data_IF_353051064804
#
_entry.id   IF_353051064804
#
_cell.length_a   1.000
_cell.length_b   1.000
_cell.length_c   1.000
_cell.angle_alpha   90.00
_cell.angle_beta   90.00
_cell.angle_gamma   90.00
#
_symmetry.space_group_name_H-M   'P 1'
#
loop_
_entity.id
_entity.type
_entity.pdbx_description
1 polymer ?
#
# COMPACT_ATOMS: atom_id res chain seq x y z
N UNK A 1 7.22 -1.80 18.87
CA UNK A 1 7.52 -0.83 18.03
C UNK A 1 8.70 -0.32 18.43
N UNK A 2 9.33 -0.06 16.57
CA UNK A 2 10.85 0.56 16.79
C UNK A 2 10.81 2.08 16.20
N UNK A 3 11.90 2.75 16.40
CA UNK A 3 12.73 3.87 15.80
C UNK A 3 14.00 4.05 16.11
N UNK A 4 14.54 4.78 14.70
CA UNK A 4 15.43 5.19 14.26
C UNK A 4 15.53 5.37 13.24
N UNK A 5 16.84 5.80 12.39
CA UNK A 5 17.51 6.28 11.16
C UNK A 5 17.20 5.41 9.97
N UNK A 6 18.03 4.05 11.12
CA UNK A 6 17.85 2.67 9.68
C UNK A 6 16.83 1.83 10.57
N UNK A 7 15.98 1.21 10.35
CA UNK A 7 15.33 -0.04 11.33
C UNK A 7 15.33 -1.29 10.64
N UNK A 8 16.19 -2.15 10.67
CA UNK A 8 16.09 -3.57 9.95
C UNK A 8 14.98 -4.61 11.24
N UNK A 9 14.11 -4.97 10.23
CA UNK A 9 13.34 -5.95 11.13
C UNK A 9 13.24 -7.34 10.37
N UNK A 10 14.03 -8.29 11.11
CA UNK A 10 14.30 -9.11 10.33
C UNK A 10 13.83 -10.64 11.63
N UNK A 11 12.75 -10.38 12.76
CA UNK A 11 12.59 -11.11 13.78
C UNK A 11 10.68 -11.61 12.84
N UNK A 12 10.74 -12.55 13.22
CA UNK A 12 8.95 -12.87 13.14
C UNK A 12 8.43 -12.26 14.82
N UNK A 13 7.27 -11.34 14.11
CA UNK A 13 6.17 -10.57 14.98
C UNK A 13 4.76 -10.81 15.05
N UNK A 14 4.69 -11.47 16.21
CA UNK A 14 3.28 -11.68 16.35
C UNK A 14 2.62 -10.09 16.92
N UNK A 15 1.42 -10.13 16.17
CA UNK A 15 0.51 -8.92 15.94
C UNK A 15 0.91 -7.73 15.25
N UNK A 16 1.08 -6.99 16.26
CA UNK A 16 1.58 -5.72 15.24
C UNK A 16 2.80 -5.11 15.45
N UNK A 17 3.49 -5.00 14.18
CA UNK A 17 4.84 -4.27 14.56
C UNK A 17 4.00 -2.82 13.77
N UNK A 18 4.84 -1.58 14.37
CA UNK A 18 4.83 -0.54 14.51
C UNK A 18 6.25 0.17 14.10
N UNK A 19 6.62 0.82 12.68
CA UNK A 19 8.01 1.06 12.44
C UNK A 19 8.35 2.43 12.01
N UNK A 20 9.39 3.45 12.32
CA UNK A 20 9.30 4.49 12.31
C UNK A 20 11.05 5.12 12.05
N UNK A 21 11.13 5.69 10.87
CA UNK A 21 12.60 5.79 10.51
C UNK A 21 12.88 6.74 9.07
N UNK A 22 14.10 6.77 8.93
CA UNK A 22 14.19 7.35 7.62
C UNK A 22 14.61 5.97 6.57
N UNK A 23 14.84 4.93 6.88
CA UNK A 23 14.85 3.71 6.05
C UNK A 23 14.07 2.40 6.79
N UNK A 24 13.41 1.74 6.17
CA UNK A 24 12.92 0.95 6.97
C UNK A 24 13.05 -0.80 6.23
N UNK A 25 13.48 -1.45 6.64
CA UNK A 25 14.15 -2.76 5.64
C UNK A 25 13.31 -3.19 6.38
N UNK A 26 12.08 -4.32 5.89
CA UNK A 26 11.27 -4.99 6.52
C UNK A 26 11.72 -6.40 5.68
N UNK A 27 12.14 -7.50 6.43
CA UNK A 27 12.14 -9.23 5.96
C UNK A 27 11.72 -9.70 7.09
N UNK A 28 10.62 -10.24 7.22
CA UNK A 28 9.66 -11.42 8.19
C UNK A 28 8.35 -11.19 7.83
N UNK A 29 8.08 -12.10 8.92
CA UNK A 29 6.29 -12.59 8.81
C UNK A 29 5.65 -11.74 9.87
N UNK A 30 4.63 -11.17 9.64
CA UNK A 30 3.76 -10.33 10.95
C UNK A 30 2.19 -10.45 10.54
N UNK A 31 1.60 -10.13 11.43
CA UNK A 31 0.19 -10.36 11.34
C UNK A 31 -0.43 -9.09 11.03
N UNK A 32 -0.05 -7.30 11.70
CA UNK A 32 -0.17 -6.52 11.09
C UNK A 32 0.95 -5.71 11.31
N UNK A 33 1.23 -4.26 10.24
CA UNK A 33 1.92 -3.73 9.75
C UNK A 33 2.12 -2.37 9.96
N UNK A 34 1.98 -1.37 10.48
CA UNK A 34 2.15 0.35 10.09
C UNK A 34 3.65 0.72 10.06
N UNK A 35 3.79 1.53 8.78
CA UNK A 35 5.37 1.64 8.79
C UNK A 35 5.23 3.77 8.38
N UNK A 36 6.03 4.14 8.62
CA UNK A 36 6.22 5.70 8.36
C UNK A 36 7.60 5.79 8.33
N UNK A 37 8.28 5.74 7.33
CA UNK A 37 9.43 6.41 6.69
C UNK A 37 9.54 6.72 5.27
N UNK A 38 10.87 7.59 5.36
CA UNK A 38 10.99 8.06 4.07
C UNK A 38 11.27 7.07 2.48
N UNK A 39 12.25 6.24 3.20
CA UNK A 39 12.48 4.81 2.43
C UNK A 39 12.00 4.01 2.97
N UNK A 40 11.04 2.68 2.57
CA UNK A 40 10.35 1.43 2.88
C UNK A 40 11.03 0.17 1.81
N UNK A 41 11.39 -0.38 2.07
CA UNK A 41 11.85 -1.70 1.49
C UNK A 41 11.80 -3.11 2.16
N UNK A 42 10.48 -3.72 1.45
CA UNK A 42 9.92 -4.74 2.15
C UNK A 42 9.96 -6.19 1.20
N UNK A 43 9.84 -7.14 1.94
CA UNK A 43 9.98 -8.44 1.77
C UNK A 43 9.26 -9.09 2.91
N UNK A 44 8.94 -10.90 2.19
CA UNK A 44 8.45 -11.62 3.26
C UNK A 44 6.83 -11.90 3.58
N UNK A 45 6.39 -11.73 4.44
CA UNK A 45 4.69 -11.98 4.75
C UNK A 45 4.21 -10.64 5.62
N UNK A 46 2.76 -10.41 5.45
CA UNK A 46 2.03 -9.91 6.40
C UNK A 46 0.47 -10.19 5.99
N UNK A 47 -0.16 -9.93 7.19
CA UNK A 47 -2.27 -10.05 6.67
C UNK A 47 -2.23 -8.68 6.62
N UNK A 48 -2.12 -7.74 7.34
CA UNK A 48 -2.63 -6.63 6.80
C UNK A 48 -1.37 -5.39 7.28
N UNK A 49 -1.73 -4.31 6.08
CA UNK A 49 -0.22 -3.06 6.09
C UNK A 49 -1.27 -1.72 5.94
N UNK A 50 -0.30 -0.88 6.70
CA UNK A 50 0.11 0.50 6.27
C UNK A 50 1.28 0.96 6.44
N UNK A 51 1.43 1.28 5.17
CA UNK A 51 2.53 1.86 4.49
C UNK A 51 2.53 3.99 4.00
N UNK A 52 3.44 4.02 4.62
CA UNK A 52 3.61 5.50 4.48
C UNK A 52 4.60 6.02 4.04
N UNK A 53 5.05 6.31 3.07
CA UNK A 53 7.11 6.74 2.32
C UNK A 53 6.92 7.70 1.35
N UNK A 54 8.23 7.94 1.25
CA UNK A 54 8.52 8.92 0.28
C UNK A 54 8.99 7.71 -0.62
N UNK A 55 9.73 6.36 -1.06
CA UNK A 55 10.13 5.97 -1.57
C UNK A 55 10.22 4.41 -1.01
N UNK A 56 8.66 3.59 -1.57
CA UNK A 56 8.50 2.18 -1.36
C UNK A 56 8.24 1.45 -2.04
N UNK A 57 9.24 0.25 -1.82
CA UNK A 57 9.67 -1.19 -2.57
C UNK A 57 9.07 -1.97 -2.06
N UNK A 58 8.35 -2.92 -2.90
CA UNK A 58 7.56 -4.28 -2.53
C UNK A 58 8.42 -5.26 -3.18
N UNK A 59 8.87 -6.21 -2.63
CA UNK A 59 9.66 -7.22 -3.48
C UNK A 59 9.12 -8.33 -2.87
N UNK A 60 8.86 -9.27 -3.67
CA UNK A 60 8.68 -11.09 -3.44
C UNK A 60 7.60 -10.80 -1.65
N UNK A 61 6.94 -10.29 -1.63
CA UNK A 61 5.77 -10.28 -0.69
C UNK A 61 4.55 -10.86 -1.06
N UNK A 62 4.25 -11.41 0.16
CA UNK A 62 2.64 -11.55 0.40
C UNK A 62 1.89 -11.18 1.78
N UNK A 63 0.48 -10.35 0.85
CA UNK A 63 -0.04 -9.74 1.67
C UNK A 63 -1.66 -10.75 1.93
N UNK A 64 -1.59 -11.22 2.90
CA UNK A 64 -2.75 -11.83 3.20
C UNK A 64 -4.00 -11.44 3.17
N UNK A 65 -4.45 -10.12 3.14
CA UNK A 65 -5.49 -9.40 3.48
C UNK A 65 -5.03 -8.11 2.87
N UNK A 66 -5.83 -6.92 3.27
CA UNK A 66 -6.06 -5.79 2.87
C UNK A 66 -4.50 -4.82 3.07
N UNK A 67 -4.38 -3.96 2.03
CA UNK A 67 -2.98 -2.73 2.37
C UNK A 67 -3.52 -1.70 2.02
N UNK A 68 -2.77 -0.60 2.81
CA UNK A 68 -3.26 0.92 2.01
C UNK A 68 -1.87 1.18 1.98
N UNK A 69 -1.07 1.73 0.59
CA UNK A 69 -0.19 2.35 0.43
C UNK A 69 -0.12 3.88 0.50
N UNK A 70 0.67 4.60 1.03
CA UNK A 70 0.40 5.95 0.90
C UNK A 70 2.17 6.53 0.14
N UNK A 71 2.94 7.16 -1.02
CA UNK A 71 3.88 7.63 -1.34
C UNK A 71 4.39 8.21 -2.42
N UNK A 72 5.30 8.79 -3.02
CA UNK A 72 5.52 9.60 -3.77
C UNK A 72 6.19 8.64 -4.95
N UNK A 73 7.14 7.39 -5.13
CA UNK A 73 6.85 6.66 -6.23
C UNK A 73 7.02 4.98 -5.50
N UNK A 74 6.38 4.26 -5.87
CA UNK A 74 6.17 3.22 -4.99
C UNK A 74 6.07 2.11 -6.21
N UNK A 75 7.19 1.37 -6.25
CA UNK A 75 7.34 -0.19 -6.56
C UNK A 75 6.74 -1.49 -6.44
N UNK A 76 5.98 -1.93 -6.75
CA UNK A 76 5.93 -3.11 -6.33
C UNK A 76 5.81 -4.59 -7.29
N UNK A 77 5.95 -5.86 -6.57
CA UNK A 77 6.45 -6.94 -7.36
C UNK A 77 5.67 -8.13 -5.87
N UNK A 78 4.90 -8.04 -6.26
CA UNK A 78 3.77 -8.87 -4.81
C UNK A 78 2.53 -9.74 -4.98
N UNK A 79 2.60 -11.07 -3.98
CA UNK A 79 1.33 -11.28 -4.11
C UNK A 79 0.18 -10.91 -3.28
N UNK A 80 -0.99 -10.08 -3.22
CA UNK A 80 -2.12 -9.61 -2.66
C UNK A 80 -3.38 -10.53 -2.56
N UNK A 81 -3.87 -11.39 -1.66
CA UNK A 81 -4.68 -12.01 -1.51
C UNK A 81 -6.26 -10.97 -1.11
N UNK A 82 -5.84 -9.93 -0.57
CA UNK A 82 -7.13 -9.00 -0.64
C UNK A 82 -7.27 -8.20 -1.38
N UNK A 83 -7.62 -6.70 -0.73
CA UNK A 83 -7.63 -5.63 -1.05
C UNK A 83 -6.47 -4.34 -1.04
N UNK A 84 -6.16 -4.14 -2.40
CA UNK A 84 -5.42 -2.90 -2.38
C UNK A 84 -5.67 -1.57 -2.72
N UNK A 85 -5.09 -0.61 -2.57
CA UNK A 85 -5.21 0.87 -2.47
C UNK A 85 -3.80 2.18 -2.01
N UNK A 86 -3.56 2.20 -3.35
CA UNK A 86 -2.33 2.73 -3.32
C UNK A 86 -2.75 4.52 -3.80
N UNK A 87 -1.78 5.41 -3.04
CA UNK A 87 -1.81 6.96 -3.29
C UNK A 87 -0.62 7.05 -3.76
N UNK A 88 -0.21 7.31 -4.78
CA UNK A 88 1.18 8.04 -4.89
C UNK A 88 1.29 8.83 -6.61
N UNK A 89 2.52 9.23 -6.49
CA UNK A 89 2.75 10.08 -7.60
C UNK A 89 2.91 9.18 -9.05
N UNK A 90 4.06 8.54 -8.87
CA UNK A 90 4.52 7.02 -9.30
C UNK A 90 4.48 5.84 -9.11
N UNK A 91 3.35 5.38 -9.91
CA UNK A 91 2.94 3.84 -9.60
C UNK A 91 3.37 2.67 -10.48
N UNK A 92 3.98 1.83 -10.28
CA UNK A 92 4.83 1.03 -11.04
C UNK A 92 4.13 -0.61 -10.51
N UNK A 93 3.22 -1.65 -11.08
CA UNK A 93 3.26 -2.57 -10.42
C UNK A 93 3.38 -3.42 -11.20
N UNK A 94 4.17 -4.44 -11.24
CA UNK A 94 5.52 -5.48 -12.07
C UNK A 94 5.19 -7.02 -11.27
N UNK A 95 5.10 -7.81 -12.43
CA UNK A 95 4.90 -9.37 -11.99
C UNK A 95 3.80 -9.44 -10.33
N UNK A 96 2.53 -9.30 -10.48
CA UNK A 96 2.09 -9.26 -9.21
C UNK A 96 0.88 -9.92 -9.42
N UNK A 97 0.32 -10.58 -8.34
CA UNK A 97 -0.88 -11.19 -8.22
C UNK A 97 -2.07 -10.87 -7.36
N UNK A 98 -3.03 -10.03 -7.48
CA UNK A 98 -4.07 -9.20 -6.85
C UNK A 98 -5.30 -10.14 -7.22
N UNK A 99 -5.42 -10.51 -6.15
CA UNK A 99 -7.32 -11.42 -6.20
C UNK A 99 -8.20 -10.48 -5.65
N UNK A 100 -7.73 -9.27 -4.88
CA UNK A 100 -8.93 -8.46 -4.45
C UNK A 100 -9.08 -7.38 -5.29
N UNK A 101 -10.21 -6.42 -4.70
CA UNK A 101 -10.10 -4.96 -5.95
C UNK A 101 -8.79 -4.55 -6.01
N UNK A 102 -8.49 -3.53 -6.51
CA UNK A 102 -7.12 -2.40 -6.71
C UNK A 102 -8.00 -1.03 -6.96
N UNK A 103 -7.59 -0.04 -5.83
CA UNK A 103 -7.72 1.29 -5.97
C UNK A 103 -6.42 2.14 -6.50
N UNK A 104 -5.93 2.89 -7.36
CA UNK A 104 -4.86 3.33 -7.47
C UNK A 104 -4.99 4.93 -8.07
N UNK A 105 -4.89 5.61 -7.25
CA UNK A 105 -4.51 6.68 -7.49
C UNK A 105 -3.57 7.73 -7.20
N UNK A 106 -3.03 8.13 -8.76
CA UNK A 106 -1.71 8.55 -8.91
C UNK A 106 -1.59 9.94 -10.31
N UNK A 107 -0.37 10.36 -10.12
CA UNK A 107 -0.34 10.92 -11.73
C UNK A 107 0.34 9.98 -12.95
N UNK A 108 0.66 9.21 -12.37
CA UNK A 108 1.45 8.49 -13.36
C UNK A 108 1.80 6.64 -12.84
N UNK A 109 0.72 5.93 -13.70
CA UNK A 109 0.18 4.32 -13.23
C UNK A 109 0.58 3.90 -14.49
N UNK A 110 1.35 2.73 -13.96
CA UNK A 110 2.01 1.68 -14.68
C UNK A 110 1.73 0.25 -14.17
N UNK A 111 1.55 -0.52 -14.97
CA UNK A 111 0.92 -2.15 -14.69
C UNK A 111 1.50 -3.25 -15.93
N UNK A 112 2.00 -4.07 -15.19
CA UNK A 112 2.63 -5.03 -16.35
C UNK A 112 2.12 -5.62 -16.84
N UNK A 113 2.20 -6.12 -18.50
CA UNK A 113 1.64 -7.70 -18.62
C UNK A 113 1.52 -8.63 -17.98
N UNK A 114 2.81 -8.60 -17.21
CA UNK A 114 2.21 -9.90 -16.31
C UNK A 114 1.71 -10.12 -14.78
N UNK A 115 1.48 -8.56 -14.79
CA UNK A 115 0.70 -8.65 -13.49
C UNK A 115 -0.76 -9.37 -13.47
N UNK A 116 -1.47 -9.68 -12.24
CA UNK A 116 -2.83 -10.16 -12.69
C UNK A 116 -3.64 -9.48 -11.83
N UNK A 117 -4.85 -9.33 -12.21
CA UNK A 117 -6.07 -8.71 -11.10
C UNK A 117 -6.99 -9.23 -11.41
N UNK A 118 -7.23 -10.28 -10.33
CA UNK A 118 -9.05 -10.53 -10.37
C UNK A 118 -10.10 -10.41 -10.12
N UNK A 119 -10.01 -9.08 -8.96
CA UNK A 119 -11.07 -8.48 -8.58
C UNK A 119 -10.90 -7.07 -9.65
N UNK A 120 -11.89 -6.17 -9.21
CA UNK A 120 -11.93 -4.29 -9.81
C UNK A 120 -11.25 -3.47 -9.58
N UNK A 121 -10.48 -3.31 -10.87
CA UNK A 121 -10.03 -2.24 -10.91
C UNK A 121 -10.41 -0.74 -11.17
N UNK A 122 -10.06 -0.23 -10.31
CA UNK A 122 -10.16 1.17 -10.21
C UNK A 122 -9.02 2.40 -10.37
N UNK A 123 -9.07 3.09 -11.41
CA UNK A 123 -7.96 4.17 -11.93
C UNK A 123 -8.32 5.57 -11.91
N UNK A 124 -7.44 6.00 -10.71
CA UNK A 124 -7.75 8.04 -11.08
C UNK A 124 -6.00 8.52 -11.08
N UNK A 125 -6.00 8.89 -12.42
CA UNK A 125 -5.27 9.02 -12.93
C UNK A 125 -4.42 10.71 -13.87
N UNK A 126 -3.60 11.44 -13.94
CA UNK A 126 -3.96 12.70 -14.39
C UNK A 126 -3.24 12.60 -15.84
N UNK A 127 -2.09 11.40 -16.05
CA UNK A 127 -1.38 11.15 -16.81
C UNK A 127 -0.96 9.61 -17.82
N UNK A 128 -0.18 9.56 -18.76
CA UNK A 128 -0.38 8.86 -19.17
C UNK A 128 -0.19 7.28 -18.88
N UNK A 129 -1.02 6.56 -18.81
CA UNK A 129 -1.45 5.13 -19.04
C UNK A 129 -0.40 4.23 -19.79
N UNK A 130 0.29 3.36 -18.95
CA UNK A 130 0.77 2.17 -19.96
C UNK A 130 0.57 0.71 -19.13
N UNK A 131 -0.59 0.32 -19.64
CA UNK A 131 -1.33 -0.79 -19.16
C UNK A 131 -1.91 -1.34 -20.51
N UNK A 132 -2.59 -2.63 -20.98
CA UNK A 132 -3.98 -2.38 -21.41
C UNK A 132 -5.22 -2.68 -20.91
N UNK A 133 -5.84 -1.78 -21.54
CA UNK A 133 -7.41 -1.70 -20.93
C UNK A 133 -8.08 -2.94 -20.85
N UNK A 134 -8.02 -3.66 -22.10
CA UNK A 134 -8.45 -4.64 -22.26
C UNK A 134 -8.51 -6.20 -21.38
N UNK A 135 -7.28 -5.87 -20.90
CA UNK A 135 -6.92 -7.41 -19.66
C UNK A 135 -7.50 -7.27 -18.59
N UNK A 136 -7.96 -6.10 -18.23
CA UNK A 136 -8.67 -6.19 -16.63
C UNK A 136 -9.86 -5.62 -17.14
N UNK A 137 -11.02 -6.13 -15.96
CA UNK A 137 -11.85 -5.23 -16.08
C UNK A 137 -12.65 -4.01 -14.94
N UNK A 138 -11.74 -2.85 -15.71
CA UNK A 138 -11.89 -1.79 -15.46
C UNK A 138 -13.34 -1.22 -15.28
N UNK A 139 -13.69 -1.20 -14.07
CA UNK A 139 -15.21 -0.06 -14.08
C UNK A 139 -14.98 1.27 -13.63
N UNK A 140 -14.05 1.57 -13.38
CA UNK A 140 -13.59 3.17 -13.27
C UNK A 140 -12.31 3.66 -13.66
N UNK A 141 -12.60 4.15 -14.85
CA UNK A 141 -11.73 5.31 -15.11
C UNK A 141 -11.95 6.58 -15.05
N UNK A 142 -11.52 7.42 -13.98
CA UNK A 142 -11.62 8.84 -14.42
C UNK A 142 -10.56 9.46 -14.57
N UNK A 143 -10.41 10.24 -15.09
CA UNK A 143 -9.55 11.89 -15.81
C UNK A 143 -9.84 12.57 -14.71
N UNK A 144 -9.35 13.17 -13.95
CA UNK A 144 -9.29 13.94 -12.38
C UNK A 144 -9.74 15.13 -12.50
N UNK A 145 -11.04 15.14 -12.96
CA UNK A 145 -11.90 16.50 -13.40
C UNK A 145 -13.52 16.44 -12.64
N UNK A 146 -13.84 15.35 -11.74
CA UNK A 146 -14.64 14.73 -10.86
C UNK A 146 -14.47 14.91 -9.84
N UNK A 147 -15.44 15.29 -8.70
CA UNK A 147 -15.64 15.69 -7.54
C UNK A 147 -16.37 14.44 -6.98
N UNK A 148 -17.11 13.04 -7.12
CA UNK A 148 -17.70 12.39 -7.11
C UNK A 148 -16.95 11.08 -5.63
N UNK A 149 -15.97 11.37 -6.23
CA UNK A 149 -14.91 9.70 -5.70
C UNK A 149 -14.25 10.07 -3.91
N UNK A 150 -14.32 11.55 -3.49
CA UNK A 150 -13.82 11.71 -2.32
C UNK A 150 -14.76 11.36 -1.28
N UNK A 151 -15.84 10.82 -1.55
CA UNK A 151 -16.53 9.75 -0.20
C UNK A 151 -16.19 8.79 0.11
N UNK A 152 -15.71 7.74 -0.94
CA UNK A 152 -15.26 5.92 -0.89
C UNK A 152 -13.42 6.04 -0.29
N UNK A 153 -12.63 6.95 -0.50
CA UNK A 153 -11.52 7.56 -0.48
C UNK A 153 -11.61 8.18 1.31
N UNK A 154 -12.71 8.52 1.32
CA UNK A 154 -12.77 9.69 3.26
C UNK A 154 -13.16 8.43 3.80
N UNK A 155 -13.88 7.53 3.29
CA UNK A 155 -14.04 6.36 4.44
C UNK A 155 -13.21 5.62 4.48
N UNK A 156 -12.39 5.05 3.39
CA UNK A 156 -10.88 4.51 3.84
C UNK A 156 -9.73 5.15 4.79
N UNK A 157 -9.67 6.38 4.17
CA UNK A 157 -9.00 7.13 5.20
C UNK A 157 -9.42 7.12 6.77
N UNK A 158 -10.87 8.01 6.75
CA UNK A 158 -11.31 7.42 8.44
C UNK A 158 -11.02 6.70 9.13
N UNK A 159 -11.18 5.11 8.52
CA UNK A 159 -11.37 4.19 8.61
C UNK A 159 -9.97 3.91 9.69
N UNK A 160 -8.78 4.07 8.55
CA UNK A 160 -7.16 3.96 8.93
C UNK A 160 -6.75 5.42 10.16
N UNK A 161 -7.30 6.17 10.02
CA UNK A 161 -7.47 7.48 10.70
C UNK A 161 -7.90 7.44 11.91
N UNK A 162 -8.53 6.83 11.99
CA UNK A 162 -9.18 6.08 13.66
C UNK A 162 -8.68 5.15 14.36
N UNK A 163 -7.72 3.95 13.55
CA UNK A 163 -6.94 2.85 14.00
C UNK A 163 -5.91 3.59 14.31
N UNK A 164 -5.50 4.60 13.45
CA UNK A 164 -3.61 5.55 14.05
C UNK A 164 -3.70 6.20 15.31
N UNK A 165 -5.31 7.16 15.14
CA UNK A 165 -5.61 7.49 16.32
C UNK A 165 -5.65 7.13 17.83
N UNK A 166 -6.85 5.71 17.87
CA UNK A 166 -6.37 4.91 18.97
C UNK A 166 -5.09 3.98 19.01
N UNK A 167 -4.20 3.78 18.49
CA UNK A 167 -2.37 3.64 18.42
C UNK A 167 -2.28 4.83 19.36
N UNK A 168 -2.44 5.94 19.00
CA UNK A 168 -1.99 7.51 19.17
C UNK A 168 -1.80 7.82 20.61
N UNK A 169 -3.26 7.39 20.80
CA UNK A 169 -3.58 7.07 22.35
C UNK A 169 -3.24 6.45 23.20
N UNK A 170 -3.25 4.95 22.87
CA UNK A 170 -2.83 4.29 23.42
C UNK A 170 -1.09 4.23 23.35
N UNK A 171 -0.51 4.80 22.74
CA UNK A 171 1.04 4.62 23.14
C UNK A 171 1.04 5.89 24.30
N UNK A 172 0.17 6.64 24.40
CA UNK A 172 0.64 8.55 25.10
C UNK A 172 0.20 7.80 26.97
N UNK A 173 -0.80 6.86 26.50
CA UNK A 173 -1.70 6.23 28.02
C UNK A 173 -0.73 4.96 28.73
N UNK A 174 0.28 4.74 27.93
CA UNK A 174 1.29 3.50 28.43
C UNK A 174 2.29 4.32 29.05
N UNK A 175 2.49 4.50 30.31
CA UNK A 175 3.80 4.98 31.09
C UNK A 175 5.03 4.18 31.29
#
# INVERSE_FOLDING_TARGET
VAFGGTVNVNNKIDGLGAFFGETVNYNTNSDYIAIFSNKVNLSGSFRDGAIFGNVIELQDMIINRDIVIFGNKIKINAQFNGNVLIFGSDIDINDSVISGDVYLNGNKVKISDNTKIDGVLKINSVASKSFSIDKYDIKEYNNINNKSDSKVIMDYVNRWVNILTVFLVLYLLIP
#
